data_IF_190976634834
#
_entry.id   IF_190976634834
#
_cell.length_a   1.000
_cell.length_b   1.000
_cell.length_c   1.000
_cell.angle_alpha   90.00
_cell.angle_beta   90.00
_cell.angle_gamma   90.00
#
_symmetry.space_group_name_H-M   'P 1'
#
loop_
_entity.id
_entity.type
_entity.pdbx_description
1 polymer ?
#
# COMPACT_ATOMS: atom_id res chain seq x y z
N UNK A 1 -17.81 -24.53 -7.15
CA UNK A 1 -17.98 -22.90 -6.52
C UNK A 1 -17.00 -21.70 -6.92
N UNK A 2 -17.08 -20.68 -7.23
CA UNK A 2 -16.11 -19.72 -7.72
C UNK A 2 -15.66 -18.64 -6.36
N UNK A 3 -14.71 -18.46 -6.71
CA UNK A 3 -14.00 -17.60 -5.60
C UNK A 3 -13.75 -16.11 -5.37
N UNK A 4 -13.89 -15.27 -4.53
CA UNK A 4 -13.64 -13.86 -4.49
C UNK A 4 -12.17 -13.94 -4.33
N UNK A 5 -11.41 -12.74 -5.42
CA UNK A 5 -9.83 -12.85 -5.54
C UNK A 5 -9.81 -11.43 -4.85
N UNK A 6 -8.75 -11.51 -3.86
CA UNK A 6 -8.14 -10.07 -3.57
C UNK A 6 -7.22 -9.64 -4.34
N UNK A 7 -6.90 -8.71 -4.79
CA UNK A 7 -6.02 -8.75 -5.74
C UNK A 7 -5.01 -7.74 -5.67
N UNK A 8 -3.22 -7.68 -5.74
CA UNK A 8 -2.67 -6.23 -5.16
C UNK A 8 -1.98 -5.75 -6.63
N UNK A 9 -2.55 -4.28 -7.14
CA UNK A 9 -2.23 -3.76 -7.66
C UNK A 9 -0.80 -2.96 -7.91
N UNK A 10 -0.38 -3.24 -7.13
CA UNK A 10 1.21 -2.91 -7.33
C UNK A 10 1.05 -1.07 -6.58
N UNK A 11 2.28 -1.07 -6.46
CA UNK A 11 2.50 0.49 -5.50
C UNK A 11 2.23 1.72 -6.15
N UNK A 12 1.29 1.70 -7.80
CA UNK A 12 1.11 2.79 -8.35
C UNK A 12 1.56 2.66 -9.75
N UNK A 13 2.58 2.27 -10.58
CA UNK A 13 2.35 2.38 -11.55
C UNK A 13 1.39 0.80 -12.37
N UNK A 14 0.90 1.17 -13.05
CA UNK A 14 -0.10 0.57 -13.83
C UNK A 14 0.53 -0.49 -14.00
N UNK A 15 1.78 -0.64 -15.29
CA UNK A 15 2.34 -1.48 -15.79
C UNK A 15 2.99 -2.76 -14.60
N UNK A 16 3.25 -2.81 -13.64
CA UNK A 16 3.60 -3.02 -12.47
C UNK A 16 2.55 -4.04 -12.02
N UNK A 17 1.39 -4.41 -12.64
CA UNK A 17 0.82 -5.10 -12.19
C UNK A 17 1.07 -6.72 -13.01
N UNK A 18 0.70 -7.92 -11.92
CA UNK A 18 0.85 -8.89 -12.39
C UNK A 18 0.30 -9.40 -13.62
N UNK A 19 0.67 -10.20 -14.37
CA UNK A 19 -0.22 -11.08 -15.44
C UNK A 19 -1.33 -11.57 -15.25
N UNK A 20 -1.28 -12.60 -14.12
CA UNK A 20 -2.25 -13.20 -13.10
C UNK A 20 -3.38 -12.30 -12.64
N UNK A 21 -2.92 -11.22 -11.89
CA UNK A 21 -3.57 -10.22 -11.66
C UNK A 21 -4.63 -9.48 -12.76
N UNK A 22 -3.97 -9.20 -13.88
CA UNK A 22 -4.51 -8.25 -14.95
C UNK A 22 -5.98 -9.52 -15.63
N UNK A 23 -5.09 -10.45 -15.83
CA UNK A 23 -6.17 -11.87 -16.47
C UNK A 23 -7.44 -11.75 -15.46
N UNK A 24 -7.20 -12.19 -14.44
CA UNK A 24 -8.47 -11.90 -13.42
C UNK A 24 -9.23 -11.31 -13.34
N UNK A 25 -9.04 -9.83 -13.34
CA UNK A 25 -9.25 -8.54 -13.50
C UNK A 25 -10.68 -8.66 -14.56
N UNK A 26 -9.68 -8.96 -15.91
CA UNK A 26 -10.43 -8.77 -17.22
C UNK A 26 -12.05 -9.83 -17.03
N UNK A 27 -11.66 -11.12 -15.92
CA UNK A 27 -12.43 -12.40 -15.92
C UNK A 27 -13.89 -12.07 -14.73
N UNK A 28 -13.67 -11.24 -14.30
CA UNK A 28 -14.59 -10.70 -13.21
C UNK A 28 -15.75 -9.76 -13.37
N UNK A 29 -16.98 -10.16 -13.11
CA UNK A 29 -18.06 -8.90 -13.22
C UNK A 29 -18.24 -7.52 -12.36
N UNK A 30 -17.75 -7.69 -11.11
CA UNK A 30 -17.37 -6.09 -10.29
C UNK A 30 -16.19 -6.48 -9.54
N UNK A 31 -15.71 -5.07 -9.70
CA UNK A 31 -14.34 -5.28 -8.93
C UNK A 31 -15.10 -3.96 -7.39
N UNK A 32 -14.27 -4.06 -6.45
CA UNK A 32 -14.46 -3.64 -5.18
C UNK A 32 -12.74 -3.05 -5.26
N UNK A 33 -13.15 -1.15 -5.04
CA UNK A 33 -11.46 -0.42 -4.92
C UNK A 33 -12.04 0.60 -3.28
N UNK A 34 -10.63 0.77 -2.94
CA UNK A 34 -10.45 1.63 -1.74
C UNK A 34 -10.42 2.70 -2.16
N UNK A 35 -10.58 3.81 -1.44
CA UNK A 35 -10.40 5.25 -1.36
C UNK A 35 -10.59 5.83 -0.16
N UNK A 36 -9.51 7.38 0.42
CA UNK A 36 -10.07 7.89 1.25
C UNK A 36 -11.36 8.92 0.97
N UNK A 37 -11.60 9.59 2.32
CA UNK A 37 -12.67 10.65 2.30
C UNK A 37 -11.63 11.39 2.98
N UNK A 38 -11.50 13.05 2.41
CA UNK A 38 -10.61 13.75 3.30
C UNK A 38 -11.33 15.64 2.86
N UNK A 39 -12.01 15.98 3.73
CA UNK A 39 -12.85 17.14 3.48
C UNK A 39 -14.03 17.39 2.69
N UNK A 40 -14.40 15.76 2.50
CA UNK A 40 -15.29 15.57 1.96
C UNK A 40 -15.37 15.22 0.52
N UNK A 41 -14.37 15.10 0.15
CA UNK A 41 -13.80 14.41 -1.66
C UNK A 41 -13.25 12.81 -1.40
N UNK A 42 -14.09 12.14 -2.15
CA UNK A 42 -13.40 11.09 -2.73
C UNK A 42 -12.16 10.83 -3.42
N UNK A 43 -10.99 10.40 -2.90
CA UNK A 43 -9.45 9.54 -3.14
C UNK A 43 -9.79 8.30 -3.31
N UNK A 44 -8.98 7.64 -4.53
CA UNK A 44 -8.40 6.52 -4.78
C UNK A 44 -7.13 6.61 -5.39
N UNK A 45 -6.11 5.57 -4.80
CA UNK A 45 -4.65 5.57 -5.60
C UNK A 45 -5.01 4.42 -6.01
N UNK A 46 -5.80 3.30 -6.43
CA UNK A 46 -5.97 1.92 -7.26
C UNK A 46 -6.88 3.00 -8.48
N UNK A 47 -7.82 3.58 -8.39
CA UNK A 47 -8.78 3.86 -9.40
C UNK A 47 -7.98 4.74 -10.61
N UNK A 48 -7.09 5.14 -10.86
CA UNK A 48 -6.05 5.54 -12.01
C UNK A 48 -5.85 4.20 -12.96
N UNK A 49 -4.99 2.96 -11.92
CA UNK A 49 -4.51 1.88 -12.11
C UNK A 49 -5.86 1.14 -13.32
N UNK A 50 -7.43 1.33 -12.43
CA UNK A 50 -8.33 0.58 -13.46
C UNK A 50 -8.82 0.92 -14.60
N UNK A 51 -8.24 2.20 -14.47
CA UNK A 51 -9.04 2.87 -16.04
C UNK A 51 -7.39 3.31 -16.70
N UNK A 52 -6.41 3.12 -16.40
CA UNK A 52 -5.44 2.99 -17.81
C UNK A 52 -5.76 1.24 -18.07
N UNK A 53 -6.17 0.61 -17.62
CA UNK A 53 -5.76 -1.22 -17.61
C UNK A 53 -7.67 -0.84 -18.58
N UNK A 54 -9.03 -0.21 -19.01
CA UNK A 54 -9.96 0.16 -19.26
C UNK A 54 -10.86 -0.80 -18.66
N UNK A 55 -10.39 -0.92 -17.17
CA UNK A 55 -11.60 -1.90 -16.13
C UNK A 55 -12.78 -1.28 -15.71
N UNK A 56 -13.07 0.13 -16.42
CA UNK A 56 -13.94 1.34 -15.74
C UNK A 56 -14.81 0.81 -16.52
N UNK A 57 -15.51 0.03 -17.50
CA UNK A 57 -16.30 -0.69 -18.18
C UNK A 57 -17.26 -1.67 -17.47
N UNK A 58 -16.59 -2.14 -16.75
CA UNK A 58 -17.23 -3.20 -15.38
C UNK A 58 -17.72 -2.28 -14.47
N UNK A 59 -18.51 -3.92 -13.97
CA UNK A 59 -19.43 -2.81 -12.60
C UNK A 59 -18.08 -2.42 -11.27
N UNK A 60 -17.72 -1.25 -11.08
CA UNK A 60 -16.98 -0.59 -9.90
C UNK A 60 -17.71 -0.21 -8.83
N UNK A 61 -17.35 -0.88 -7.72
CA UNK A 61 -17.98 -0.35 -6.27
C UNK A 61 -16.74 0.17 -5.81
N UNK A 62 -16.56 1.52 -4.95
CA UNK A 62 -15.39 2.00 -4.05
C UNK A 62 -16.24 2.06 -3.07
N UNK A 63 -15.13 1.79 -1.73
CA UNK A 63 -15.56 2.05 -0.59
C UNK A 63 -14.21 2.85 0.13
N UNK A 64 -14.92 3.85 1.12
CA UNK A 64 -14.41 5.01 1.34
C UNK A 64 -13.54 5.23 3.00
N UNK A 65 -13.34 5.42 3.28
CA UNK A 65 -12.51 5.13 4.44
C UNK A 65 -12.09 6.94 4.63
N UNK A 66 -12.42 6.82 5.84
CA UNK A 66 -12.05 8.19 6.65
C UNK A 66 -10.91 8.51 7.69
N UNK A 67 -9.92 9.39 6.94
CA UNK A 67 -8.60 9.26 7.64
C UNK A 67 -8.49 9.61 8.77
N UNK A 68 -9.08 9.02 10.12
CA UNK A 68 -9.00 9.35 11.41
C UNK A 68 -8.43 8.61 12.51
N UNK A 69 -7.91 9.07 13.44
CA UNK A 69 -7.94 7.87 14.58
C UNK A 69 -8.34 7.11 15.04
N UNK A 70 -9.66 7.25 15.11
CA UNK A 70 -10.91 6.42 15.41
C UNK A 70 -11.35 5.01 14.29
N UNK A 71 -10.72 3.95 14.43
CA UNK A 71 -11.14 2.59 14.13
C UNK A 71 -12.36 2.41 13.44
N UNK A 72 -13.32 2.79 14.69
CA UNK A 72 -14.54 2.30 14.68
C UNK A 72 -15.14 2.83 13.48
N UNK A 73 -15.44 3.78 12.65
CA UNK A 73 -16.03 4.40 11.47
C UNK A 73 -15.60 3.23 10.15
N UNK A 74 -14.13 3.27 10.50
CA UNK A 74 -13.18 2.08 9.28
C UNK A 74 -14.32 0.79 9.41
N UNK A 75 -14.38 0.09 10.50
CA UNK A 75 -14.97 -0.97 10.68
C UNK A 75 -16.17 -1.20 9.99
N UNK A 76 -17.19 -0.18 10.91
CA UNK A 76 -18.84 -0.36 9.87
C UNK A 76 -18.22 0.00 8.03
N UNK A 77 -17.52 0.45 8.09
CA UNK A 77 -17.03 0.14 6.08
C UNK A 77 -16.60 -0.66 6.04
N UNK A 78 -15.87 -1.49 6.67
CA UNK A 78 -15.81 -3.01 6.09
C UNK A 78 -16.54 -3.95 6.40
N UNK A 79 -17.42 -3.77 7.41
CA UNK A 79 -18.99 -4.80 7.27
C UNK A 79 -19.68 -4.46 6.69
N UNK A 80 -20.30 -3.35 6.42
CA UNK A 80 -20.79 -2.89 5.06
C UNK A 80 -20.47 -4.04 3.70
N UNK A 81 -19.25 -3.29 3.46
CA UNK A 81 -18.72 -3.99 2.52
C UNK A 81 -18.26 -4.89 2.19
N UNK A 82 -18.17 -5.72 3.26
CA UNK A 82 -18.24 -7.39 3.06
C UNK A 82 -19.66 -7.81 3.04
N UNK A 83 -20.55 -7.60 3.65
CA UNK A 83 -22.13 -8.30 3.36
C UNK A 83 -22.63 -7.58 1.95
N UNK A 84 -21.90 -6.57 1.02
CA UNK A 84 -22.43 -6.25 -0.36
C UNK A 84 -21.26 -7.48 -1.17
N UNK A 85 -20.19 -7.74 -0.48
CA UNK A 85 -19.64 -8.70 -1.49
C UNK A 85 -20.33 -10.16 -1.11
N UNK A 86 -20.94 -10.32 -0.22
CA UNK A 86 -21.42 -11.71 0.29
C UNK A 86 -22.65 -11.81 -0.60
N UNK A 87 -23.26 -10.44 -0.65
CA UNK A 87 -24.63 -10.72 -1.13
C UNK A 87 -24.51 -10.93 -2.99
N UNK A 88 -23.52 -10.29 -3.68
CA UNK A 88 -23.00 -10.27 -5.29
C UNK A 88 -22.44 -11.49 -5.63
N UNK A 89 -21.59 -12.42 -4.17
CA UNK A 89 -20.76 -13.57 -4.27
C UNK A 89 -22.33 -14.47 -4.36
N UNK A 90 -23.62 -14.75 -3.26
CA UNK A 90 -24.51 -15.58 -3.74
C UNK A 90 -25.53 -15.10 -4.90
N UNK A 91 -25.64 -13.77 -5.22
CA UNK A 91 -26.01 -13.67 -6.55
C UNK A 91 -25.69 -13.95 -8.42
N UNK A 92 -24.28 -14.73 -7.57
CA UNK A 92 -23.46 -15.71 -8.55
C UNK A 92 -22.31 -14.61 -9.17
N UNK A 93 -21.89 -13.41 -8.96
CA UNK A 93 -20.91 -12.70 -9.73
C UNK A 93 -19.74 -13.40 -9.41
N UNK A 94 -18.79 -12.98 -10.31
CA UNK A 94 -17.36 -12.87 -10.17
C UNK A 94 -16.47 -11.75 -9.27
N UNK A 95 -16.31 -11.54 -8.74
CA UNK A 95 -15.63 -10.85 -7.35
C UNK A 95 -14.50 -10.74 -7.57
N UNK A 96 -13.48 -9.52 -7.37
CA UNK A 96 -12.52 -9.44 -7.40
C UNK A 96 -12.53 -8.01 -6.49
N UNK A 97 -11.94 -7.30 -5.07
CA UNK A 97 -11.11 -6.68 -4.35
C UNK A 97 -9.91 -6.04 -4.55
N UNK A 98 -9.87 -5.12 -5.22
CA UNK A 98 -8.52 -4.39 -5.01
C UNK A 98 -7.78 -3.58 -4.04
N UNK A 99 -6.27 -3.49 -3.83
CA UNK A 99 -5.86 -2.83 -2.81
C UNK A 99 -4.31 -2.60 -3.91
N UNK A 100 -4.21 -0.80 -2.85
CA UNK A 100 -2.86 -0.64 -3.52
C UNK A 100 -1.59 -1.51 -3.12
N UNK A 101 -0.22 -1.85 -3.24
CA UNK A 101 1.27 -2.25 -2.85
C UNK A 101 1.09 -3.69 -3.42
N UNK A 102 0.96 -4.68 -2.05
CA UNK A 102 0.46 -5.91 -1.77
C UNK A 102 -0.06 -6.12 -0.47
N UNK A 103 -1.25 -7.06 -0.55
CA UNK A 103 -1.88 -7.70 0.17
C UNK A 103 -1.54 -7.33 1.40
N UNK A 104 -0.39 -8.67 1.82
CA UNK A 104 -0.38 -8.95 2.68
C UNK A 104 0.55 -8.21 3.90
N UNK A 105 1.19 -6.99 3.50
CA UNK A 105 2.30 -5.80 4.13
C UNK A 105 1.34 -4.75 4.44
N UNK A 106 1.11 -4.56 5.60
CA UNK A 106 0.27 -3.31 5.83
C UNK A 106 -0.95 -2.95 5.58
N UNK A 107 -1.55 -3.70 4.53
CA UNK A 107 -3.03 -3.39 3.61
C UNK A 107 -4.03 -3.18 4.79
N UNK A 108 -4.79 -2.45 4.51
CA UNK A 108 -6.52 -2.57 4.94
C UNK A 108 -7.12 -3.65 4.56
N UNK A 109 -6.61 -4.29 3.50
CA UNK A 109 -7.15 -5.26 3.00
C UNK A 109 -7.56 -6.41 3.43
N UNK A 110 -6.51 -6.38 4.68
CA UNK A 110 -6.41 -7.56 5.70
C UNK A 110 -7.96 -7.55 6.71
N UNK A 111 -8.25 -5.91 6.99
CA UNK A 111 -9.45 -6.11 8.04
C UNK A 111 -10.75 -6.47 7.20
N UNK A 112 -11.38 -6.25 5.73
CA UNK A 112 -11.67 -6.82 5.25
C UNK A 112 -11.57 -7.94 4.64
N UNK A 113 -10.50 -8.83 4.58
CA UNK A 113 -10.14 -10.45 4.56
C UNK A 113 -10.74 -11.10 5.89
N UNK A 114 -10.40 -10.48 7.38
CA UNK A 114 -11.45 -11.16 8.26
C UNK A 114 -12.87 -11.01 8.10
N UNK A 115 -13.15 -10.16 7.59
CA UNK A 115 -14.60 -10.29 7.61
C UNK A 115 -15.63 -11.20 6.90
N UNK A 116 -14.46 -11.28 5.46
CA UNK A 116 -15.30 -12.50 4.44
C UNK A 116 -15.07 -13.68 5.41
N UNK A 117 -14.00 -14.10 5.84
CA UNK A 117 -13.72 -14.67 6.54
C UNK A 117 -15.05 -15.02 7.26
N UNK A 118 -15.23 -14.22 8.37
CA UNK A 118 -16.65 -14.50 9.21
C UNK A 118 -17.68 -15.22 8.02
N UNK A 119 -17.76 -14.87 7.05
CA UNK A 119 -18.77 -14.91 6.09
C UNK A 119 -18.91 -16.54 5.35
N UNK A 120 -17.52 -17.00 6.03
CA UNK A 120 -17.34 -18.16 5.41
C UNK A 120 -16.96 -18.71 3.73
N UNK A 121 -16.46 -17.09 3.28
CA UNK A 121 -17.00 -16.80 1.88
C UNK A 121 -15.09 -17.70 1.54
N UNK A 122 -15.01 -18.12 -0.10
CA UNK A 122 -13.67 -18.31 -0.03
C UNK A 122 -12.85 -17.06 -1.07
N UNK A 123 -11.94 -17.15 -0.22
CA UNK A 123 -11.18 -16.40 -0.88
C UNK A 123 -9.54 -16.48 -1.54
N UNK A 124 -9.21 -15.94 -2.53
CA UNK A 124 -7.74 -16.08 -3.09
C UNK A 124 -6.82 -15.28 -3.34
N UNK A 125 -6.27 -15.01 -2.73
CA UNK A 125 -5.28 -13.77 -3.15
C UNK A 125 -3.97 -13.81 -3.83
N UNK A 126 -4.34 -12.63 -5.05
CA UNK A 126 -3.17 -12.32 -5.91
C UNK A 126 -2.18 -11.42 -5.34
N UNK A 127 -0.56 -11.89 -4.96
CA UNK A 127 0.10 -11.22 -4.71
C UNK A 127 0.52 -9.87 -5.94
N UNK A 128 1.04 -8.79 -4.98
CA UNK A 128 1.69 -7.64 -6.01
C UNK A 128 3.44 -7.39 -5.80
N UNK A 129 3.62 -6.16 -6.38
CA UNK A 129 4.62 -5.80 -5.62
C UNK A 129 4.78 -4.69 -4.92
N UNK A 130 5.59 -4.74 -3.66
CA UNK A 130 5.82 -3.90 -2.49
C UNK A 130 6.53 -2.61 -3.13
N UNK A 131 5.98 -1.39 -2.10
CA UNK A 131 6.44 0.22 -2.95
C UNK A 131 7.89 0.25 -2.04
N UNK A 132 8.41 -0.47 -1.42
CA UNK A 132 9.87 -0.34 -1.15
C UNK A 132 10.15 -1.42 -2.45
N UNK A 133 9.93 -2.47 -2.86
CA UNK A 133 10.67 -2.87 -4.04
C UNK A 133 11.04 -2.18 -5.20
N UNK A 134 10.11 -1.23 -5.62
CA UNK A 134 10.32 -0.24 -6.47
C UNK A 134 10.85 0.66 -6.13
N UNK A 135 10.84 1.23 -5.19
CA UNK A 135 11.59 2.53 -4.32
C UNK A 135 12.86 1.94 -5.03
N UNK A 136 13.88 0.23 -4.49
CA UNK A 136 14.89 0.53 -4.84
C UNK A 136 15.25 0.24 -5.95
N UNK A 137 14.34 -0.27 -6.69
CA UNK A 137 14.47 -0.44 -8.53
C UNK A 137 14.87 1.41 -8.88
N UNK A 138 14.15 1.92 -8.41
CA UNK A 138 14.28 3.31 -8.96
C UNK A 138 15.61 4.19 -8.33
N UNK A 139 16.08 3.56 -7.04
CA UNK A 139 17.43 4.11 -6.87
C UNK A 139 18.72 3.16 -7.18
N UNK A 140 18.14 2.19 -7.76
CA UNK A 140 19.35 1.30 -8.33
C UNK A 140 19.97 0.67 -7.20
N UNK A 141 19.36 0.19 -6.04
CA UNK A 141 20.00 -0.12 -4.60
C UNK A 141 19.66 -1.32 -4.24
N UNK A 142 20.01 -2.51 -3.86
CA UNK A 142 19.51 -3.54 -3.62
C UNK A 142 19.61 -3.41 -2.02
N UNK A 143 18.12 -4.25 -1.73
CA UNK A 143 17.72 -4.08 -0.04
C UNK A 143 18.15 -5.24 0.96
N UNK A 144 18.91 -6.16 0.37
CA UNK A 144 20.44 -7.10 0.87
C UNK A 144 20.68 -7.62 -0.25
N UNK A 145 22.41 -7.92 0.03
CA UNK A 145 23.15 -8.68 -0.32
C UNK A 145 23.70 -10.15 0.95
N UNK A 146 23.63 -11.38 0.03
CA UNK A 146 24.10 -12.27 1.01
C UNK A 146 23.67 -12.53 1.67
N UNK A 147 23.46 -12.28 3.19
CA UNK A 147 23.73 -12.31 4.83
C UNK A 147 22.89 -11.22 5.30
N UNK A 148 22.77 -10.24 4.33
CA UNK A 148 22.47 -8.86 4.64
C UNK A 148 20.70 -8.98 5.39
N UNK A 149 20.91 -8.45 6.50
CA UNK A 149 19.28 -8.22 6.99
C UNK A 149 18.39 -7.02 6.86
N UNK A 150 16.90 -7.41 6.42
CA UNK A 150 16.30 -6.36 5.85
C UNK A 150 15.18 -6.22 7.37
N UNK A 151 14.75 -5.14 7.82
CA UNK A 151 13.58 -4.45 8.71
C UNK A 151 12.80 -3.65 7.78
N UNK A 152 11.33 -4.28 8.05
CA UNK A 152 10.00 -3.01 7.28
C UNK A 152 9.45 -2.84 8.68
N UNK A 153 9.68 -1.65 8.64
CA UNK A 153 9.16 -0.83 9.88
C UNK A 153 8.51 0.15 9.69
N UNK A 154 6.67 0.48 10.29
CA UNK A 154 5.87 1.25 9.98
C UNK A 154 5.93 2.44 11.19
N UNK A 155 5.62 3.53 10.69
CA UNK A 155 5.50 4.49 11.91
C UNK A 155 6.39 4.74 13.00
N UNK A 156 7.70 4.97 12.45
CA UNK A 156 8.66 5.28 13.43
C UNK A 156 8.68 6.39 14.04
N UNK A 157 8.86 6.57 15.44
CA UNK A 157 8.85 8.43 16.04
C UNK A 157 9.75 8.76 16.38
N UNK A 158 10.83 8.55 16.30
CA UNK A 158 12.06 8.92 16.60
C UNK A 158 13.70 8.31 16.65
N UNK A 159 14.54 8.82 16.06
CA UNK A 159 16.22 8.39 15.79
C UNK A 159 16.17 7.11 16.49
N UNK A 160 16.04 7.11 17.93
CA UNK A 160 16.45 5.96 18.70
C UNK A 160 16.07 4.75 18.11
N UNK A 161 14.59 4.87 18.06
CA UNK A 161 13.90 3.82 17.44
C UNK A 161 14.47 2.90 16.12
N UNK A 162 15.46 3.92 15.14
CA UNK A 162 15.94 3.37 13.88
C UNK A 162 17.69 2.63 14.74
N UNK A 163 18.10 3.29 15.53
CA UNK A 163 19.36 3.07 15.90
C UNK A 163 19.23 1.34 16.05
N UNK A 164 18.14 1.55 17.08
CA UNK A 164 17.70 0.20 17.66
C UNK A 164 18.05 -1.02 16.81
N UNK A 165 16.94 -0.73 15.41
CA UNK A 165 16.86 -1.63 14.12
C UNK A 165 18.40 -1.96 13.55
N UNK A 166 19.25 -0.66 13.53
CA UNK A 166 20.37 -0.78 12.76
C UNK A 166 21.53 -2.11 14.11
N UNK A 167 21.45 -1.95 15.26
CA UNK A 167 22.23 -3.23 16.30
C UNK A 167 21.92 -4.56 15.49
N UNK A 168 20.71 -5.00 14.72
CA UNK A 168 20.42 -6.40 14.09
C UNK A 168 20.28 -6.10 12.30
N UNK A 169 19.85 -4.99 12.06
CA UNK A 169 19.80 -5.75 10.63
C UNK A 169 20.49 -4.20 9.51
N UNK A 170 20.78 -4.55 8.20
CA UNK A 170 21.69 -4.07 7.74
C UNK A 170 20.96 -2.84 6.49
N UNK A 171 19.72 -3.29 6.38
CA UNK A 171 18.66 -2.28 5.67
C UNK A 171 17.74 -2.10 6.72
N UNK A 172 17.29 -0.84 6.96
CA UNK A 172 15.78 -0.50 7.66
C UNK A 172 14.67 0.22 6.51
N UNK A 173 13.85 -0.32 6.18
CA UNK A 173 13.18 0.12 5.54
C UNK A 173 11.84 0.95 6.23
N UNK A 174 11.94 2.39 6.47
CA UNK A 174 10.10 2.84 7.11
C UNK A 174 9.34 3.08 5.91
N UNK A 175 8.67 2.34 6.79
CA UNK A 175 6.42 2.67 5.82
C UNK A 175 6.16 3.83 6.55
N UNK A 176 5.03 4.81 6.11
CA UNK A 176 4.04 5.20 6.98
C UNK A 176 4.92 6.63 7.67
N UNK A 177 6.02 7.31 6.92
CA UNK A 177 6.80 8.00 7.85
C UNK A 177 6.43 9.58 7.95
N UNK A 178 5.21 9.46 7.66
CA UNK A 178 4.58 10.62 7.74
C UNK A 178 4.53 11.65 9.10
N UNK A 179 4.43 10.41 9.51
CA UNK A 179 3.31 10.74 10.85
C UNK A 179 4.44 11.24 12.52
N UNK A 180 6.30 10.67 11.47
CA UNK A 180 7.41 10.86 12.71
C UNK A 180 8.45 11.95 12.19
N UNK A 181 8.10 12.09 11.11
CA UNK A 181 9.05 12.78 10.07
C UNK A 181 9.56 14.07 10.53
N UNK A 182 8.58 14.97 11.00
CA UNK A 182 9.41 15.93 11.75
C UNK A 182 10.12 15.27 13.39
N UNK A 183 10.32 14.20 13.84
CA UNK A 183 10.79 14.18 15.10
C UNK A 183 11.75 13.45 14.94
N UNK A 184 12.29 13.36 13.97
CA UNK A 184 13.68 12.50 13.49
C UNK A 184 14.17 12.56 12.38
N UNK A 185 14.15 13.83 11.19
CA UNK A 185 14.76 14.05 10.14
C UNK A 185 16.10 14.96 10.46
N UNK A 186 15.90 15.81 11.73
CA UNK A 186 17.53 16.80 11.81
C UNK A 186 18.25 15.85 12.27
N UNK A 187 18.24 14.80 12.95
CA UNK A 187 19.02 14.09 13.68
C UNK A 187 19.39 12.72 12.23
N UNK A 188 18.41 12.40 11.12
CA UNK A 188 19.04 11.04 10.66
C UNK A 188 19.75 12.19 9.59
N UNK A 189 19.76 13.50 9.24
CA UNK A 189 20.18 13.83 8.05
C UNK A 189 21.99 13.98 8.48
N UNK A 190 22.01 14.00 10.20
CA UNK A 190 23.46 13.67 10.82
C UNK A 190 24.40 12.74 10.61
N UNK A 191 23.20 11.78 10.24
CA UNK A 191 23.70 10.42 10.46
C UNK A 191 24.67 10.26 9.14
N UNK A 192 25.54 9.30 9.18
CA UNK A 192 26.31 8.57 8.17
C UNK A 192 25.38 7.78 7.65
N UNK A 193 24.36 7.46 7.19
CA UNK A 193 23.92 6.60 6.68
C UNK A 193 23.49 6.78 5.17
N UNK A 194 23.14 5.54 4.64
CA UNK A 194 22.76 5.89 3.13
C UNK A 194 21.23 6.02 2.90
N UNK A 195 20.64 6.98 3.25
CA UNK A 195 19.20 7.64 3.03
C UNK A 195 18.24 7.47 1.43
N UNK A 196 17.61 6.81 1.04
CA UNK A 196 16.97 6.94 -0.16
C UNK A 196 15.12 7.16 0.17
N UNK A 197 14.92 8.11 -0.04
CA UNK A 197 13.36 8.61 -0.07
C UNK A 197 12.23 8.43 -1.16
N UNK A 198 11.37 7.91 -0.68
CA UNK A 198 10.41 7.55 -2.17
C UNK A 198 9.00 8.35 -1.56
N UNK A 199 8.52 9.40 -2.69
CA UNK A 199 6.88 9.29 -2.01
C UNK A 199 6.35 8.77 -3.55
N UNK A 200 4.53 8.58 -3.76
CA UNK A 200 3.83 8.35 -4.66
C UNK A 200 4.22 7.21 -5.88
N UNK A 201 5.33 6.74 -5.59
CA UNK A 201 5.80 5.99 -6.26
C UNK A 201 5.04 5.63 -7.79
N UNK A 202 5.36 5.67 -8.71
CA UNK A 202 4.65 4.98 -10.22
C UNK A 202 3.53 6.13 -10.33
N UNK A 203 3.37 6.94 -9.96
CA UNK A 203 2.25 7.98 -10.30
C UNK A 203 2.80 9.57 -10.76
N UNK A 204 2.07 9.64 -11.74
CA UNK A 204 2.69 10.85 -12.46
C UNK A 204 3.59 11.65 -11.07
N UNK A 205 3.16 12.00 -9.82
CA UNK A 205 3.43 12.94 -8.36
C UNK A 205 4.75 12.09 -8.00
N UNK A 206 5.06 11.06 -9.02
CA UNK A 206 6.35 10.17 -8.06
C UNK A 206 7.45 11.45 -7.53
N UNK A 207 8.29 11.29 -6.63
CA UNK A 207 9.71 12.09 -6.45
C UNK A 207 10.42 11.28 -5.67
N UNK A 208 11.58 10.58 -6.06
CA UNK A 208 12.54 10.49 -5.37
C UNK A 208 14.27 11.21 -5.51
N UNK A 209 14.95 11.15 -3.97
CA UNK A 209 16.22 11.57 -3.63
C UNK A 209 16.79 10.63 -2.48
N UNK A 210 18.14 10.67 -2.88
CA UNK A 210 19.28 10.60 -1.88
C UNK A 210 19.55 11.39 -1.09
N UNK A 211 19.49 12.79 -1.30
CA UNK A 211 19.80 13.96 -0.71
C UNK A 211 18.66 14.33 0.27
N UNK A 212 18.56 14.02 1.63
CA UNK A 212 17.50 14.16 3.18
C UNK A 212 17.04 16.10 2.85
N UNK A 213 18.22 16.63 2.29
CA UNK A 213 18.57 18.27 2.55
C UNK A 213 17.28 18.78 1.74
N UNK A 214 16.96 18.19 0.71
CA UNK A 214 15.54 18.53 -0.01
C UNK A 214 14.21 18.26 0.11
N UNK A 215 14.25 17.59 1.41
CA UNK A 215 12.78 17.43 2.26
C UNK A 215 12.58 18.29 3.76
N UNK A 216 13.14 19.70 3.42
CA UNK A 216 13.33 20.00 5.52
C UNK A 216 12.31 21.28 4.76
N UNK A 217 11.60 21.35 3.77
CA UNK A 217 10.57 22.00 3.82
C UNK A 217 9.09 21.57 3.13
N UNK A 218 9.28 19.68 2.74
CA UNK A 218 9.03 19.12 1.89
C UNK A 218 7.47 18.71 3.12
N UNK A 219 5.70 19.02 2.57
CA UNK A 219 5.12 18.09 3.24
C UNK A 219 5.23 16.78 2.85
N UNK A 220 5.35 15.64 3.83
CA UNK A 220 5.91 14.47 3.42
C UNK A 220 3.94 13.47 3.28
N UNK A 221 3.69 12.95 2.37
CA UNK A 221 2.75 12.68 1.88
C UNK A 221 2.05 11.29 2.50
N UNK A 222 1.39 10.77 2.49
CA UNK A 222 0.76 9.65 3.29
C UNK A 222 1.41 8.28 2.57
N UNK A 223 1.56 8.23 1.00
CA UNK A 223 2.47 7.49 0.47
C UNK A 223 3.98 7.83 0.31
N UNK A 224 4.76 7.17 1.48
CA UNK A 224 6.27 7.56 1.56
C UNK A 224 7.05 6.73 2.30
N UNK A 225 7.94 6.30 2.05
CA UNK A 225 8.62 5.55 2.56
C UNK A 225 10.08 6.02 2.44
N UNK A 226 11.26 5.74 3.34
CA UNK A 226 12.70 5.66 3.35
C UNK A 226 13.28 4.67 3.53
N UNK A 227 14.38 3.96 2.97
CA UNK A 227 14.97 3.04 2.63
C UNK A 227 16.23 3.25 3.04
N UNK A 228 16.75 2.77 4.24
CA UNK A 228 18.09 3.14 4.96
C UNK A 228 19.14 2.22 5.15
N UNK A 229 20.72 2.28 5.02
CA UNK A 229 22.01 1.04 4.88
C UNK A 229 22.56 1.91 5.48
N UNK A 230 23.18 1.33 6.12
CA UNK A 230 24.45 1.61 6.53
C UNK A 230 25.66 1.31 5.43
#
# INVERSE_FOLDING_TARGET
MHTIYGIALGPGDPELLTLKALRILNEVDLIFYPGSINNGAKKSFVYPILQYHRLEDKELKGFFLKMSADRSQASEVYQTTAQEIEHAYQAGKKIAVVCEGDLSLYASFSYLLEKLKEFNLPVTLIPGINSFSLGAAQHQVPLSLLNDKVAVIPRVKNIKEIERYFQEFDTVILMKIRSGWNDFQSELVQKDWKCYYCERLGTKEEFITSDLTTLTQRDIPYFSLLIIKK
#
